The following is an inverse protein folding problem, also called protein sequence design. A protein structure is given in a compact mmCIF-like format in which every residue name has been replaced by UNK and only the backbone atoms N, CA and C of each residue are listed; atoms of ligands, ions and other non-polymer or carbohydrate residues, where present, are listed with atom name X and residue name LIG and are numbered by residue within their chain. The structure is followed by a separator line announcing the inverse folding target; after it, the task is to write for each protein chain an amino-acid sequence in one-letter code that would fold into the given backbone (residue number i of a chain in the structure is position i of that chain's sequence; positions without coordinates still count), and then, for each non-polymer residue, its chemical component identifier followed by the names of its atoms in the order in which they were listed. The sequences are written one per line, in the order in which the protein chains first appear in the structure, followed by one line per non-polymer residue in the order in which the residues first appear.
data_IF_931135775733
#
_entry.id   IF_931135775733
#
_cell.length_a   1.000
_cell.length_b   1.000
_cell.length_c   1.000
_cell.angle_alpha   90.00
_cell.angle_beta   90.00
_cell.angle_gamma   90.00
#
_symmetry.space_group_name_H-M   'P 1'
#
loop_
_entity.id
_entity.type
_entity.pdbx_description
1 polymer ?
#
# COMPACT_ATOMS: atom_id res chain seq x y z
N UNK A 1 12.37 26.10 0.28
CA UNK A 1 13.48 25.16 -0.14
C UNK A 1 13.82 24.52 1.53
N UNK A 2 13.34 24.96 2.70
CA UNK A 2 13.59 24.48 3.95
C UNK A 2 12.44 23.35 4.42
N UNK A 3 11.38 23.81 4.53
CA UNK A 3 10.36 23.17 4.96
C UNK A 3 9.78 21.55 4.27
N UNK A 4 10.12 21.37 2.84
CA UNK A 4 9.69 20.47 2.22
C UNK A 4 10.45 19.24 2.66
N UNK A 5 12.00 20.16 2.46
CA UNK A 5 13.06 18.66 3.05
C UNK A 5 13.30 18.37 4.03
N UNK A 6 12.57 19.45 5.33
CA UNK A 6 12.38 18.59 6.56
C UNK A 6 11.62 17.81 6.94
N UNK A 7 10.17 18.24 6.15
CA UNK A 7 9.02 17.23 6.35
C UNK A 7 9.11 15.29 5.40
N UNK A 8 10.10 15.60 4.40
CA UNK A 8 10.36 14.69 3.65
C UNK A 8 11.54 13.80 4.57
N UNK A 9 11.98 14.26 5.84
CA UNK A 9 12.71 13.20 6.76
C UNK A 9 11.24 12.23 7.89
N UNK A 10 9.92 13.25 7.65
CA UNK A 10 9.03 12.48 8.18
C UNK A 10 8.29 11.70 7.45
N UNK A 11 8.59 10.93 5.82
CA UNK A 11 7.97 10.11 5.90
C UNK A 11 9.55 9.56 5.39
N UNK A 12 10.81 9.63 5.23
CA UNK A 12 11.99 8.66 5.52
C UNK A 12 12.19 8.17 6.66
N UNK A 13 11.73 6.64 6.93
CA UNK A 13 11.97 6.05 8.01
C UNK A 13 12.65 6.12 9.40
N UNK A 14 13.78 7.27 9.37
CA UNK A 14 14.56 7.91 10.50
C UNK A 14 13.42 8.68 11.63
N UNK A 15 12.90 9.48 10.87
CA UNK A 15 12.20 10.34 11.88
C UNK A 15 10.97 10.00 12.12
N UNK A 16 9.97 9.07 11.07
CA UNK A 16 8.74 8.87 12.01
C UNK A 16 9.08 7.33 13.01
N UNK A 17 10.55 6.71 12.79
CA UNK A 17 11.14 5.87 13.83
C UNK A 17 11.32 6.66 15.09
N UNK A 18 12.07 7.66 14.77
CA UNK A 18 12.52 8.76 15.99
C UNK A 18 11.39 9.48 16.48
N UNK A 19 10.82 10.17 15.72
CA UNK A 19 9.61 11.43 16.35
C UNK A 19 8.56 10.34 16.72
N UNK A 20 8.12 9.15 16.15
CA UNK A 20 6.51 8.56 16.78
C UNK A 20 7.48 7.37 17.97
N UNK A 21 8.53 6.93 17.97
CA UNK A 21 9.38 6.04 18.88
C UNK A 21 10.03 6.90 20.17
N UNK A 22 10.36 8.03 19.70
CA UNK A 22 10.23 9.11 20.97
C UNK A 22 9.12 9.68 21.17
N UNK A 23 8.27 9.98 21.11
CA UNK A 23 7.22 10.36 21.40
C UNK A 23 6.67 9.13 22.29
N UNK A 24 6.73 7.93 21.90
CA UNK A 24 6.31 6.58 22.48
C UNK A 24 7.24 6.23 23.59
N UNK A 25 8.36 6.64 23.51
CA UNK A 25 9.16 6.93 24.55
C UNK A 25 8.93 7.76 25.76
N UNK A 26 8.86 8.88 25.14
CA UNK A 26 8.71 9.99 26.00
C UNK A 26 7.28 9.83 26.88
N UNK A 27 5.83 9.29 26.41
CA UNK A 27 5.07 9.15 26.53
C UNK A 27 5.16 7.48 27.43
N UNK A 28 5.92 6.52 27.20
CA UNK A 28 6.35 5.55 28.17
C UNK A 28 7.26 5.85 29.32
N UNK A 29 8.34 6.65 29.04
CA UNK A 29 8.88 7.15 30.65
C UNK A 29 8.27 8.15 31.03
N UNK A 30 6.89 8.99 30.96
CA UNK A 30 6.29 10.00 31.60
C UNK A 30 5.04 8.99 32.39
N UNK A 31 4.94 7.96 31.71
CA UNK A 31 3.82 6.77 32.33
C UNK A 31 4.50 5.79 33.33
N UNK A 32 5.55 5.96 33.66
CA UNK A 32 5.78 4.80 34.30
C UNK A 32 6.40 5.51 35.84
N UNK A 33 6.16 6.49 36.10
CA UNK A 33 5.56 6.89 37.73
C UNK A 33 4.42 6.82 38.05
N UNK A 34 3.69 6.30 37.84
CA UNK A 34 2.30 5.67 39.08
C UNK A 34 1.87 4.24 38.62
N UNK A 35 2.72 3.54 39.24
CA UNK A 35 2.78 1.89 39.42
C UNK A 35 2.46 1.86 41.10
N UNK A 36 0.57 2.15 41.16
CA UNK A 36 0.52 1.92 42.26
C UNK A 36 -0.86 1.11 42.81
N UNK A 37 -1.89 1.41 41.34
CA UNK A 37 -2.69 0.90 41.62
C UNK A 37 -3.20 -0.60 40.28
N UNK A 38 -2.33 -1.35 40.95
CA UNK A 38 -2.09 -2.80 40.20
C UNK A 38 -3.13 -4.15 40.63
N UNK A 39 -4.20 -4.21 39.29
CA UNK A 39 -5.21 -5.19 39.39
C UNK A 39 -5.90 -5.40 38.61
N UNK A 40 -6.88 -4.14 38.02
CA UNK A 40 -7.62 -3.66 37.30
C UNK A 40 -7.10 -2.86 35.95
N UNK A 41 -5.78 -2.31 36.06
CA UNK A 41 -5.41 -1.10 35.30
C UNK A 41 -4.67 -2.52 34.23
N UNK A 42 -4.56 -3.90 34.64
CA UNK A 42 -3.79 -4.34 33.55
C UNK A 42 -4.10 -5.08 32.54
N UNK A 43 -5.31 -5.07 32.38
CA UNK A 43 -6.53 -6.03 31.23
C UNK A 43 -6.94 -4.25 30.37
N UNK A 44 -6.74 -2.99 30.98
CA UNK A 44 -7.25 -1.79 30.01
C UNK A 44 -5.96 -1.62 29.74
N UNK A 45 -4.72 -1.64 29.95
CA UNK A 45 -3.23 -1.49 29.25
C UNK A 45 -3.24 -1.58 27.89
N UNK A 46 -3.39 -2.51 27.59
CA UNK A 46 -3.31 -3.08 26.16
C UNK A 46 -4.55 -2.33 25.24
N UNK A 47 -5.58 -2.65 25.73
CA UNK A 47 -6.87 -1.60 25.08
C UNK A 47 -6.11 -0.29 25.20
N UNK A 48 -5.93 0.89 25.68
CA UNK A 48 -5.52 1.78 26.01
C UNK A 48 -4.42 2.24 25.11
N UNK A 49 -3.66 1.38 25.27
CA UNK A 49 -1.82 1.96 23.84
C UNK A 49 -2.48 1.34 22.52
N UNK A 50 -3.24 0.50 22.37
CA UNK A 50 -3.75 0.18 20.98
C UNK A 50 -5.03 1.66 20.22
N UNK A 51 -5.91 1.94 21.65
CA UNK A 51 -6.42 3.57 21.08
C UNK A 51 -5.36 4.56 20.92
N UNK A 52 -4.68 4.96 21.70
CA UNK A 52 -4.03 5.42 21.41
C UNK A 52 -2.75 5.79 20.34
N UNK A 53 -1.97 4.56 19.94
CA UNK A 53 -1.39 3.77 18.21
C UNK A 53 -2.35 4.80 17.20
N UNK A 54 -3.87 3.94 17.44
CA UNK A 54 -4.82 4.40 16.38
C UNK A 54 -5.22 5.54 16.70
N UNK A 55 -5.13 6.46 17.19
CA UNK A 55 -5.03 7.96 17.64
C UNK A 55 -4.30 8.82 16.44
N UNK A 56 -2.79 8.46 17.49
CA UNK A 56 -1.61 8.98 16.64
C UNK A 56 -1.33 8.62 15.24
N UNK A 57 -1.58 7.94 14.97
CA UNK A 57 -1.68 7.23 13.31
C UNK A 57 -2.70 8.16 12.19
N UNK A 58 -3.89 7.84 13.44
CA UNK A 58 -4.53 8.92 12.43
C UNK A 58 -4.43 10.00 12.37
N UNK A 59 -4.20 10.94 13.57
CA UNK A 59 -3.57 12.18 13.39
C UNK A 59 -2.59 12.59 12.71
N UNK A 60 -1.59 12.10 12.34
CA UNK A 60 -0.18 11.99 11.67
C UNK A 60 -1.01 12.04 10.09
N UNK A 61 -1.43 11.00 9.87
CA UNK A 61 -2.58 10.88 8.22
C UNK A 61 -2.79 12.30 7.85
N UNK A 62 -3.47 12.84 9.21
CA UNK A 62 -4.75 13.96 8.86
C UNK A 62 -3.68 14.93 8.29
N UNK A 63 -2.31 15.22 9.40
CA UNK A 63 -1.63 16.36 8.98
C UNK A 63 -0.74 16.30 7.47
N UNK A 64 -0.64 14.47 7.44
CA UNK A 64 -0.06 14.40 6.17
C UNK A 64 -1.01 14.83 4.74
N UNK A 65 -2.53 14.64 4.77
CA UNK A 65 -3.36 14.77 4.49
C UNK A 65 -3.45 16.84 3.84
N UNK A 66 -3.49 17.14 5.00
CA UNK A 66 -3.66 18.95 5.03
C UNK A 66 -1.84 19.29 4.14
N UNK A 67 -1.15 18.64 4.45
CA UNK A 67 0.23 18.82 4.06
C UNK A 67 0.29 18.90 2.49
N UNK A 68 -0.40 17.82 1.76
CA UNK A 68 -0.71 17.49 0.43
C UNK A 68 -1.24 18.19 -0.07
N UNK A 69 -2.80 18.51 0.36
CA UNK A 69 -3.66 19.69 -0.02
C UNK A 69 -2.55 21.29 -0.32
N UNK A 70 -2.34 21.39 0.84
CA UNK A 70 -1.34 22.82 0.40
C UNK A 70 -0.14 22.67 -0.48
N UNK A 71 0.24 21.50 -0.70
CA UNK A 71 1.32 21.66 -1.62
C UNK A 71 0.51 21.37 -3.37
N UNK A 72 -0.33 20.91 -2.66
CA UNK A 72 -1.58 20.91 -4.57
C UNK A 72 -2.14 22.20 -4.88
N UNK A 73 -2.62 23.23 -3.51
CA UNK A 73 -3.03 24.42 -3.73
C UNK A 73 -1.65 25.21 -4.58
N UNK A 74 -0.70 25.30 -3.42
CA UNK A 74 0.24 25.99 -3.63
C UNK A 74 0.90 26.00 -5.04
N UNK A 75 1.29 24.81 -5.97
CA UNK A 75 1.58 24.36 -6.63
C UNK A 75 0.24 25.54 -8.16
N UNK A 76 -1.00 24.87 -7.84
CA UNK A 76 -2.15 25.47 -8.79
C UNK A 76 -1.90 26.87 -8.90
N UNK A 77 -2.09 27.61 -7.67
CA UNK A 77 -2.76 28.55 -7.42
C UNK A 77 -1.34 30.02 -7.01
N UNK A 78 -0.25 29.44 -7.14
CA UNK A 78 1.25 30.06 -6.75
C UNK A 78 2.60 29.97 -7.30
N UNK A 79 2.72 29.05 -6.94
CA UNK A 79 4.21 28.47 -7.89
C UNK A 79 4.20 27.95 -9.46
N UNK A 80 3.13 27.37 -9.94
CA UNK A 80 3.62 26.90 -11.47
C UNK A 80 4.28 25.63 -10.92
N UNK A 81 4.67 25.14 -10.60
CA UNK A 81 5.64 24.07 -10.17
C UNK A 81 4.82 22.69 -10.50
N UNK A 82 5.26 22.02 -11.25
CA UNK A 82 4.51 20.68 -11.36
C UNK A 82 5.17 19.48 -10.65
N UNK A 83 6.29 19.75 -9.83
CA UNK A 83 7.26 18.77 -9.19
C UNK A 83 6.07 19.06 -7.79
N UNK A 84 5.73 20.10 -7.26
CA UNK A 84 5.46 20.37 -6.19
C UNK A 84 4.09 19.61 -5.92
N UNK A 85 3.22 19.93 -7.40
CA UNK A 85 2.29 19.44 -7.52
C UNK A 85 2.09 17.83 -7.73
N UNK A 86 2.54 17.38 -8.86
CA UNK A 86 3.26 15.64 -7.88
C UNK A 86 3.73 15.46 -6.66
N UNK A 87 3.98 15.95 -6.02
CA UNK A 87 4.41 15.79 -4.69
C UNK A 87 3.25 15.52 -3.69
N UNK A 88 2.50 16.95 -3.73
CA UNK A 88 1.03 16.73 -3.07
C UNK A 88 0.29 15.78 -3.04
N UNK A 89 0.19 15.65 -5.04
CA UNK A 89 -0.59 14.56 -5.56
C UNK A 89 -0.71 13.13 -4.77
N UNK A 90 1.18 12.77 -4.91
CA UNK A 90 1.32 11.48 -4.36
C UNK A 90 1.05 11.17 -2.90
N UNK A 91 1.42 12.18 -2.10
CA UNK A 91 1.47 12.10 -0.48
C UNK A 91 -0.24 11.84 -0.33
N UNK A 92 -0.73 12.39 -0.85
CA UNK A 92 -2.55 12.32 -0.92
C UNK A 92 -3.09 11.39 -1.52
N UNK A 93 -2.72 10.78 -2.71
CA UNK A 93 -3.71 9.38 -3.46
C UNK A 93 -2.41 8.40 -3.22
N UNK A 94 -0.95 8.39 -2.56
CA UNK A 94 -0.86 7.02 -2.82
C UNK A 94 -1.02 6.38 -1.36
N UNK A 95 -0.10 7.07 -0.58
CA UNK A 95 0.11 6.50 1.27
C UNK A 95 -1.19 7.17 2.01
N UNK A 96 -1.31 8.55 1.55
CA UNK A 96 -2.38 8.97 2.79
C UNK A 96 -4.16 8.01 2.52
N UNK A 97 -3.91 7.76 1.37
CA UNK A 97 -5.62 7.23 0.85
C UNK A 97 -5.80 5.78 1.20
N UNK A 98 -4.09 5.00 1.02
CA UNK A 98 -4.20 3.61 0.86
C UNK A 98 -4.11 3.78 2.82
N UNK A 99 -3.20 4.20 3.46
CA UNK A 99 -2.99 3.36 5.09
C UNK A 99 -4.07 4.53 5.70
N UNK A 100 -4.82 5.05 5.21
CA UNK A 100 -5.97 5.67 6.31
C UNK A 100 -7.48 4.65 5.51
N UNK A 101 -7.62 4.51 4.36
CA UNK A 101 -9.00 3.63 4.02
C UNK A 101 -8.80 2.27 4.55
N UNK A 102 -7.68 1.56 4.54
CA UNK A 102 -7.14 -0.25 4.75
C UNK A 102 -7.73 -0.31 5.98
N UNK A 103 -7.06 0.73 7.00
CA UNK A 103 -7.68 0.71 8.56
C UNK A 103 -8.94 0.70 9.09
N UNK A 104 -9.91 1.64 7.89
CA UNK A 104 -10.96 2.01 8.12
C UNK A 104 -12.23 1.07 7.44
N UNK A 105 -11.79 0.43 6.39
CA UNK A 105 -12.49 -0.94 5.92
C UNK A 105 -12.34 -1.80 6.60
N UNK A 106 -11.18 -2.29 7.00
CA UNK A 106 -11.05 -2.97 8.29
C UNK A 106 -12.34 -2.88 9.60
N UNK A 107 -11.99 -1.78 9.88
CA UNK A 107 -12.58 -1.01 11.07
C UNK A 107 -14.78 -1.29 10.49
N UNK A 108 -14.53 -0.92 9.64
CA UNK A 108 -16.18 -1.33 9.00
C UNK A 108 -16.61 -2.84 8.84
N UNK A 109 -15.29 -3.63 8.42
CA UNK A 109 -15.94 -4.93 8.35
C UNK A 109 -16.06 -5.75 9.64
N UNK A 110 -15.94 -5.20 10.98
CA UNK A 110 -15.53 -5.86 12.58
C UNK A 110 -14.58 -6.48 12.28
N UNK A 111 -13.27 -6.60 11.56
CA UNK A 111 -12.57 -8.20 11.33
C UNK A 111 -11.83 -8.22 12.48
N UNK A 112 -11.80 -9.01 13.15
CA UNK A 112 -11.08 -9.62 14.13
C UNK A 112 -9.83 -9.55 14.39
N UNK A 113 -9.00 -8.83 13.54
CA UNK A 113 -7.76 -8.57 13.23
C UNK A 113 -7.20 -7.19 13.27
N UNK A 114 -8.24 -6.12 13.61
CA UNK A 114 -8.74 -4.83 13.90
C UNK A 114 -7.21 -4.10 14.64
N UNK A 115 -6.03 -4.00 14.37
CA UNK A 115 -5.36 -3.46 15.02
C UNK A 115 -4.52 -2.27 14.15
N UNK A 116 -3.64 -1.26 15.00
CA UNK A 116 -2.59 -0.38 14.41
C UNK A 116 -2.38 -0.66 13.79
N UNK A 117 -1.82 -2.19 13.19
CA UNK A 117 -1.33 -2.87 12.48
C UNK A 117 -1.58 -2.62 10.75
N UNK A 118 -2.89 -2.37 11.38
CA UNK A 118 -3.93 -2.99 9.88
C UNK A 118 -4.14 -1.27 9.17
N UNK A 119 -3.38 -0.23 9.75
CA UNK A 119 -2.69 0.88 8.96
C UNK A 119 -1.75 0.22 8.10
N UNK A 120 -1.30 -0.81 8.31
CA UNK A 120 -0.09 -1.41 7.09
C UNK A 120 1.11 -0.08 6.94
N UNK A 121 1.31 0.86 8.14
CA UNK A 121 2.50 1.58 8.19
C UNK A 121 3.69 1.17 7.76
N UNK A 122 4.04 0.26 8.83
CA UNK A 122 5.49 -0.46 9.35
C UNK A 122 5.32 -2.09 9.00
N UNK A 123 4.70 -2.41 8.05
CA UNK A 123 4.18 -3.84 7.57
C UNK A 123 5.63 -4.75 7.31
N UNK A 124 6.42 -3.69 6.37
CA UNK A 124 7.43 -4.89 6.16
C UNK A 124 8.91 -3.48 5.43
N UNK A 125 10.05 -3.74 5.47
CA UNK A 125 11.18 -2.88 5.74
C UNK A 125 11.58 -2.75 4.05
N UNK A 126 10.94 -3.62 3.21
CA UNK A 126 10.76 -3.08 1.93
C UNK A 126 10.06 -2.54 1.23
N UNK A 127 8.96 -2.47 2.23
CA UNK A 127 8.22 -1.12 1.46
C UNK A 127 8.67 0.29 2.17
N UNK A 128 9.39 0.40 2.90
CA UNK A 128 9.67 1.15 3.31
C UNK A 128 11.03 1.88 2.57
N UNK A 129 11.62 0.88 1.93
CA UNK A 129 13.16 0.76 1.26
C UNK A 129 12.21 1.61 -0.20
N UNK A 130 11.82 0.75 -0.56
CA UNK A 130 10.77 0.80 -2.03
C UNK A 130 10.39 2.45 -2.15
N UNK A 131 9.39 2.72 -0.90
CA UNK A 131 8.78 3.89 -1.42
C UNK A 131 9.69 5.44 -0.65
N UNK A 132 11.04 4.84 -0.32
CA UNK A 132 12.74 5.31 -0.08
C UNK A 132 12.84 6.21 -1.40
N UNK A 133 13.14 5.03 -2.02
CA UNK A 133 13.79 5.04 -3.51
C UNK A 133 12.81 5.79 -4.18
N UNK A 134 12.13 4.57 -4.44
CA UNK A 134 10.88 6.43 -5.37
C UNK A 134 11.26 7.60 -4.84
N UNK A 135 11.01 8.42 -4.28
CA UNK A 135 10.97 9.71 -3.51
C UNK A 135 12.51 10.14 -3.89
N UNK A 136 14.06 9.31 -3.63
CA UNK A 136 15.03 9.85 -3.95
C UNK A 136 15.49 9.76 -5.29
N UNK A 137 15.01 9.10 -6.27
CA UNK A 137 14.79 9.08 -7.82
C UNK A 137 13.78 10.31 -8.07
N UNK A 138 12.65 10.85 -7.77
CA UNK A 138 12.20 12.36 -7.86
C UNK A 138 13.17 13.44 -7.81
N UNK A 139 13.72 13.36 -6.41
CA UNK A 139 14.28 14.29 -6.35
C UNK A 139 15.95 14.19 -7.14
N UNK A 140 16.32 13.55 -7.37
CA UNK A 140 17.33 13.44 -8.29
C UNK A 140 17.51 13.78 -9.94
N UNK A 141 16.31 12.90 -10.23
CA UNK A 141 15.49 13.40 -11.44
C UNK A 141 15.30 14.82 -11.94
N UNK A 142 14.65 15.58 -10.24
CA UNK A 142 14.63 17.03 -10.48
C UNK A 142 15.79 18.17 -10.35
N UNK A 143 16.52 17.66 -9.27
CA UNK A 143 17.74 18.45 -8.90
C UNK A 143 18.87 18.23 -9.80
N UNK A 144 19.15 17.36 -10.05
CA UNK A 144 20.78 17.01 -10.87
C UNK A 144 20.46 16.58 -12.53
N UNK A 145 19.29 15.58 -13.24
CA UNK A 145 19.45 15.38 -13.84
C UNK A 145 19.15 16.60 -15.29
N UNK A 146 19.85 16.75 -16.20
CA UNK A 146 19.95 17.27 -17.61
C UNK A 146 18.82 17.86 -18.07
N UNK A 147 18.42 18.88 -18.92
CA UNK A 147 17.29 18.30 -19.57
C UNK A 147 17.43 17.77 -20.75
N UNK A 148 18.60 17.50 -21.74
CA UNK A 148 19.37 17.16 -22.73
C UNK A 148 18.94 15.19 -22.33
N UNK A 149 18.83 15.02 -20.97
CA UNK A 149 19.13 13.45 -21.20
C UNK A 149 17.67 13.40 -21.01
N UNK A 150 16.54 13.79 -20.85
CA UNK A 150 15.08 13.96 -20.56
C UNK A 150 14.87 13.63 -21.56
N UNK A 151 13.86 12.14 -22.34
CA UNK A 151 13.04 11.81 -23.22
C UNK A 151 12.35 13.10 -24.05
N UNK A 152 12.29 13.68 -25.23
CA UNK A 152 11.83 15.14 -25.74
C UNK A 152 9.77 14.83 -25.45
N UNK A 153 9.65 15.89 -24.81
CA UNK A 153 8.53 16.48 -24.59
C UNK A 153 7.49 16.17 -25.85
N UNK A 154 7.74 16.77 -26.69
CA UNK A 154 6.69 15.94 -27.98
C UNK A 154 6.48 14.77 -28.22
N UNK A 155 7.05 13.60 -27.26
CA UNK A 155 6.51 12.04 -27.78
C UNK A 155 5.77 12.01 -26.85
N UNK A 156 5.22 10.50 -27.00
CA UNK A 156 4.23 9.85 -26.34
C UNK A 156 4.95 9.24 -24.70
N UNK A 157 6.46 8.98 -24.88
CA UNK A 157 7.32 9.07 -23.44
C UNK A 157 7.83 10.28 -22.88
N UNK A 158 7.51 11.31 -24.09
CA UNK A 158 8.00 12.49 -22.76
C UNK A 158 6.60 13.13 -22.28
N UNK A 159 5.41 12.96 -23.28
CA UNK A 159 4.38 12.97 -22.13
C UNK A 159 4.00 11.83 -20.50
N UNK A 160 4.83 10.78 -20.74
CA UNK A 160 4.13 9.82 -19.91
C UNK A 160 5.27 9.58 -18.77
N UNK A 161 6.48 9.68 -18.97
CA UNK A 161 7.79 9.87 -17.98
C UNK A 161 8.42 11.09 -18.08
N UNK A 162 7.55 12.36 -17.81
CA UNK A 162 8.10 13.34 -17.46
C UNK A 162 6.76 13.84 -17.07
N UNK A 163 7.43 14.85 -15.71
CA UNK A 163 6.23 15.99 -14.88
C UNK A 163 6.12 16.59 -15.69
N UNK A 164 4.35 16.06 -15.98
CA UNK A 164 3.51 17.35 -16.75
C UNK A 164 2.46 17.32 -15.63
N UNK A 165 1.31 18.67 -15.13
CA UNK A 165 0.33 18.57 -14.71
C UNK A 165 -0.66 17.36 -15.34
N UNK A 166 -1.29 17.42 -16.85
CA UNK A 166 -1.64 15.73 -17.22
C UNK A 166 -1.38 14.64 -17.24
N UNK A 167 -0.20 14.53 -16.77
CA UNK A 167 0.24 12.94 -16.22
C UNK A 167 0.10 12.52 -15.18
N UNK A 168 0.39 13.29 -14.40
CA UNK A 168 0.32 13.04 -12.67
C UNK A 168 -1.42 13.08 -12.11
N UNK A 169 -1.84 14.04 -12.82
CA UNK A 169 -3.46 13.79 -12.96
C UNK A 169 -4.24 12.54 -12.97
N UNK A 170 -3.72 12.10 -14.74
CA UNK A 170 -3.69 10.68 -15.35
C UNK A 170 -3.65 9.75 -14.16
N UNK A 171 -2.32 9.81 -13.67
CA UNK A 171 -1.91 8.50 -13.12
C UNK A 171 -2.30 8.42 -11.57
N UNK A 172 -2.79 9.29 -10.98
CA UNK A 172 -3.24 9.57 -9.75
C UNK A 172 -4.81 9.11 -10.00
N UNK A 173 -5.39 9.42 -10.78
CA UNK A 173 -6.81 9.41 -10.69
C UNK A 173 -7.47 7.58 -11.46
N UNK A 174 -6.21 6.98 -12.39
CA UNK A 174 -6.01 5.96 -12.61
C UNK A 174 -5.17 4.42 -10.92
N UNK A 175 -4.60 5.75 -10.44
CA UNK A 175 -3.85 4.83 -9.08
C UNK A 175 -5.09 4.63 -8.15
N UNK A 176 -6.32 5.84 -8.06
CA UNK A 176 -7.58 5.66 -6.71
C UNK A 176 -8.46 4.51 -7.74
N UNK A 177 -8.24 4.11 -8.79
CA UNK A 177 -9.46 3.56 -9.56
C UNK A 177 -9.02 2.14 -9.01
N UNK A 178 -7.37 1.65 -9.25
CA UNK A 178 -6.80 0.46 -8.70
C UNK A 178 -7.15 0.57 -7.40
N UNK A 179 -7.25 1.21 -6.47
CA UNK A 179 -6.93 1.31 -4.99
C UNK A 179 -8.62 0.61 -4.47
N UNK A 180 -9.42 1.67 -5.69
CA UNK A 180 -10.95 1.31 -5.06
C UNK A 180 -11.00 -0.17 -5.51
N UNK A 181 -10.61 -0.59 -6.68
CA UNK A 181 -10.61 -2.49 -6.82
C UNK A 181 -10.47 -3.01 -5.85
N UNK A 182 -9.76 -2.68 -5.15
CA UNK A 182 -9.24 -3.40 -3.95
C UNK A 182 -10.05 -3.28 -2.45
N UNK A 183 -10.77 -2.08 -2.81
CA UNK A 183 -10.99 -1.83 -1.49
C UNK A 183 -12.87 -2.37 -1.70
N UNK A 184 -13.33 -2.32 -2.92
CA UNK A 184 -14.47 -3.33 -3.29
C UNK A 184 -14.44 -4.63 -3.06
N UNK A 185 -12.96 -4.88 -4.10
CA UNK A 185 -12.73 -6.35 -3.03
C UNK A 185 -12.46 -6.63 -2.03
N UNK A 186 -12.29 -6.12 -0.74
CA UNK A 186 -12.19 -6.69 0.32
C UNK A 186 -14.06 -6.31 1.16
N UNK A 187 -14.26 -5.55 0.49
CA UNK A 187 -15.75 -5.31 1.19
C UNK A 187 -16.74 -6.35 0.41
N UNK A 188 -16.55 -6.69 -0.68
CA UNK A 188 -17.06 -7.41 -1.22
C UNK A 188 -17.38 -8.84 -0.64
N UNK A 189 -15.97 -9.39 -0.58
CA UNK A 189 -15.44 -10.55 0.39
C UNK A 189 -16.13 -10.93 1.87
N UNK A 190 -15.70 -8.84 2.41
CA UNK A 190 -16.33 -8.99 3.62
C UNK A 190 -15.19 -10.08 5.08
N UNK A 191 -15.97 -10.94 5.83
CA UNK A 191 -14.76 -10.99 7.26
C UNK A 191 -14.42 -12.45 6.30
N UNK A 192 -14.19 -13.19 5.01
CA UNK A 192 -13.56 -13.90 4.73
C UNK A 192 -12.35 -13.59 3.72
N UNK A 193 -12.06 -11.96 3.81
CA UNK A 193 -11.25 -11.22 3.48
C UNK A 193 -10.32 -11.34 4.63
N UNK A 194 -8.81 -11.72 4.35
CA UNK A 194 -7.50 -11.45 5.25
C UNK A 194 -6.48 -10.75 4.75
N UNK A 195 -5.93 -9.83 5.66
CA UNK A 195 -4.44 -9.75 5.37
C UNK A 195 -2.69 -10.90 4.84
N UNK A 196 -3.46 -11.74 5.95
CA UNK A 196 -2.68 -12.61 5.70
C UNK A 196 -3.35 -14.23 5.03
N UNK A 197 -2.21 -14.92 4.60
CA UNK A 197 -3.29 -15.99 3.81
C UNK A 197 -3.33 -17.02 4.98
N UNK A 198 -4.55 -17.76 5.28
CA UNK A 198 -5.24 -18.39 5.87
C UNK A 198 -4.96 -19.57 5.11
N UNK A 199 -3.97 -20.51 5.89
CA UNK A 199 -3.72 -21.89 5.55
C UNK A 199 -4.77 -22.72 6.51
N UNK A 200 -5.30 -22.14 7.67
CA UNK A 200 -6.50 -23.48 8.05
C UNK A 200 -8.10 -23.24 7.73
N UNK A 201 -8.87 -23.55 7.18
CA UNK A 201 -9.84 -23.06 7.10
C UNK A 201 -10.84 -22.84 8.36
N UNK A 202 -11.68 -21.70 8.58
CA UNK A 202 -12.14 -21.62 9.54
C UNK A 202 -14.03 -22.04 9.07
N UNK A 203 -15.14 -22.14 9.62
CA UNK A 203 -16.12 -22.89 9.41
C UNK A 203 -16.86 -22.22 9.51
N UNK A 204 -16.54 -20.66 9.27
CA UNK A 204 -17.60 -19.72 8.70
C UNK A 204 -16.91 -19.34 7.00
N UNK A 205 -15.79 -20.19 6.69
CA UNK A 205 -15.17 -19.39 5.04
C UNK A 205 -16.39 -20.11 4.33
N UNK A 206 -16.78 -19.37 3.05
CA UNK A 206 -17.35 -19.44 2.20
C UNK A 206 -16.35 -19.13 1.03
N UNK A 207 -16.10 -20.02 -0.04
CA UNK A 207 -15.40 -19.51 -1.28
C UNK A 207 -16.89 -17.90 -2.16
N UNK A 208 -16.07 -17.03 -2.12
CA UNK A 208 -16.57 -15.79 -2.76
C UNK A 208 -16.59 -15.73 -4.34
N UNK A 209 -17.26 -15.86 -5.01
CA UNK A 209 -17.19 -16.45 -6.08
C UNK A 209 -18.65 -15.30 -6.71
N UNK A 210 -18.99 -14.81 -7.14
CA UNK A 210 -19.41 -13.55 -7.55
C UNK A 210 -19.50 -12.08 -7.44
N UNK A 211 -20.17 -11.12 -8.15
CA UNK A 211 -19.38 -9.88 -8.16
C UNK A 211 -18.04 -9.71 -9.11
N UNK A 212 -17.05 -9.02 -8.45
CA UNK A 212 -15.99 -8.44 -8.80
C UNK A 212 -15.39 -9.60 -8.86
N UNK A 213 -15.24 -10.90 -7.69
CA UNK A 213 -14.69 -12.37 -7.45
C UNK A 213 -15.22 -13.01 -9.04
N UNK A 214 -16.49 -12.74 -9.53
CA UNK A 214 -16.76 -13.55 -10.92
C UNK A 214 -15.69 -12.87 -12.10
N UNK A 215 -15.39 -11.91 -12.09
CA UNK A 215 -14.34 -12.06 -13.31
C UNK A 215 -12.54 -11.93 -12.65
N UNK A 216 -12.46 -11.45 -11.90
CA UNK A 216 -11.47 -10.87 -11.01
C UNK A 216 -10.98 -12.17 -9.98
N UNK A 217 -10.30 -13.26 -9.46
CA UNK A 217 -10.14 -14.05 -8.95
C UNK A 217 -9.25 -13.43 -7.41
N UNK A 218 -8.42 -12.36 -7.43
CA UNK A 218 -7.68 -11.90 -6.53
C UNK A 218 -7.94 -10.42 -6.79
N UNK A 219 -8.88 -9.70 -6.84
CA UNK A 219 -9.66 -8.47 -6.81
C UNK A 219 -8.54 -7.36 -6.12
N UNK A 220 -7.98 -7.72 -4.42
CA UNK A 220 -6.79 -6.73 -3.87
C UNK A 220 -5.69 -6.64 -4.33
N UNK A 221 -5.43 -8.22 -4.75
CA UNK A 221 -3.87 -8.18 -5.64
C UNK A 221 -3.05 -7.22 -6.58
N UNK A 222 -4.44 -7.27 -7.57
CA UNK A 222 -4.44 -6.80 -9.28
C UNK A 222 -4.89 -5.11 -8.91
N UNK A 223 -5.37 -4.78 -7.69
CA UNK A 223 -5.74 -3.76 -7.70
C UNK A 223 -4.41 -2.70 -6.63
N UNK A 224 -3.90 -3.74 -5.75
CA UNK A 224 -2.53 -3.42 -5.38
C UNK A 224 -1.23 -3.02 -6.21
N UNK A 225 -1.71 -3.80 -7.13
CA UNK A 225 -0.43 -3.92 -7.89
C UNK A 225 -0.24 -2.73 -9.03
N UNK A 226 -1.13 -2.73 -9.65
CA UNK A 226 -1.16 -1.57 -11.01
C UNK A 226 -1.43 -0.08 -10.34
N UNK A 227 -1.86 0.13 -8.77
CA UNK A 227 -2.26 0.84 -8.17
C UNK A 227 -0.49 1.45 -7.78
N UNK A 228 0.54 0.15 -7.96
CA UNK A 228 1.72 0.66 -7.63
C UNK A 228 2.69 1.12 -8.24
N UNK A 229 2.72 0.16 -9.77
CA UNK A 229 2.87 1.55 -10.81
C UNK A 229 2.72 2.72 -11.05
N UNK A 230 1.29 2.48 -10.64
CA UNK A 230 0.68 4.23 -11.60
C UNK A 230 1.35 5.15 -10.01
N UNK A 231 1.49 4.82 -9.18
CA UNK A 231 2.57 5.69 -8.06
C UNK A 231 3.98 5.70 -8.30
N UNK A 232 4.28 5.34 -9.18
CA UNK A 232 6.04 5.95 -10.27
C UNK A 232 5.21 6.80 -11.21
N UNK A 233 4.32 6.70 -11.74
CA UNK A 233 3.66 7.96 -12.73
C UNK A 233 3.96 8.78 -12.09
N UNK A 234 3.08 9.13 -10.93
CA UNK A 234 2.79 9.94 -10.82
C UNK A 234 4.15 10.95 -10.54
N UNK A 235 4.85 10.72 -9.55
CA UNK A 235 6.69 11.12 -9.89
C UNK A 235 6.99 10.89 -10.75
N UNK A 236 6.67 10.74 -12.26
CA UNK A 236 7.34 10.46 -13.26
C UNK A 236 8.89 9.44 -13.21
N UNK A 237 9.04 8.67 -11.73
CA UNK A 237 10.28 7.58 -11.62
C UNK A 237 10.31 6.65 -12.98
N UNK A 238 11.31 6.46 -14.24
CA UNK A 238 11.58 5.60 -14.93
C UNK A 238 11.80 3.62 -14.44
N UNK A 239 13.07 4.43 -13.09
CA UNK A 239 13.69 3.21 -12.80
C UNK A 239 13.04 2.74 -11.75
N UNK A 240 12.26 3.35 -10.76
CA UNK A 240 11.48 2.51 -10.40
C UNK A 240 10.33 2.60 -10.90
N UNK A 241 9.73 2.79 -11.50
CA UNK A 241 8.58 2.00 -12.17
C UNK A 241 8.75 0.41 -12.67
N UNK A 242 9.97 0.55 -13.42
CA UNK A 242 10.64 -0.50 -13.41
C UNK A 242 10.99 -1.89 -12.38
N UNK A 243 11.48 -1.38 -11.64
CA UNK A 243 11.88 -1.83 -10.62
C UNK A 243 10.33 -2.57 -9.47
N UNK A 244 9.78 -1.68 -9.39
CA UNK A 244 8.27 -1.80 -8.81
C UNK A 244 8.10 -2.91 -10.17
N UNK A 245 7.72 -2.73 -10.93
CA UNK A 245 6.80 -3.47 -12.05
C UNK A 245 7.37 -5.73 -12.12
N UNK A 246 8.93 -5.58 -11.99
CA UNK A 246 9.56 -6.89 -11.41
C UNK A 246 9.16 -7.38 -9.92
N UNK A 247 9.34 -6.58 -9.33
CA UNK A 247 9.37 -7.19 -7.70
C UNK A 247 7.93 -7.07 -7.21
N UNK A 248 7.23 -6.51 -7.65
CA UNK A 248 5.69 -6.39 -7.07
C UNK A 248 5.42 -7.66 -7.97
N UNK A 249 5.73 -7.98 -9.30
CA UNK A 249 5.12 -9.18 -10.55
C UNK A 249 5.61 -10.36 -9.80
N UNK A 250 6.70 -10.34 -9.31
CA UNK A 250 7.23 -11.23 -8.61
C UNK A 250 6.50 -11.48 -7.03
N UNK A 251 6.76 -10.88 -6.06
CA UNK A 251 5.78 -11.09 -5.42
C UNK A 251 4.77 -11.73 -5.50
N UNK A 252 3.30 -11.31 -6.05
CA UNK A 252 2.03 -11.64 -6.41
C UNK A 252 2.29 -12.94 -6.89
N UNK A 253 3.15 -13.10 -7.91
CA UNK A 253 3.32 -14.53 -8.85
C UNK A 253 3.20 -15.64 -7.56
N UNK A 254 4.37 -15.37 -6.71
CA UNK A 254 4.58 -16.32 -5.72
C UNK A 254 3.61 -16.58 -4.59
N UNK A 255 3.17 -15.50 -4.75
CA UNK A 255 1.83 -15.31 -3.12
C UNK A 255 0.66 -15.85 -3.85
N UNK A 256 0.13 -15.80 -5.37
CA UNK A 256 -0.94 -16.18 -5.77
C UNK A 256 -0.71 -17.72 -5.83
N UNK A 257 0.03 -18.36 -6.67
CA UNK A 257 0.45 -19.86 -6.39
C UNK A 257 0.30 -20.41 -5.10
N UNK A 258 0.86 -19.56 -4.42
CA UNK A 258 1.01 -20.71 -2.81
C UNK A 258 -0.40 -20.68 -2.44
N UNK A 259 -1.14 -19.32 -2.19
CA UNK A 259 -2.36 -19.17 -2.15
C UNK A 259 -3.55 -19.78 -2.60
N UNK A 260 -3.32 -19.92 -3.56
CA UNK A 260 -4.28 -21.51 -5.21
C UNK A 260 -4.30 -22.89 -4.09
N UNK A 261 -2.79 -23.22 -4.47
CA UNK A 261 -2.07 -24.26 -3.81
C UNK A 261 -3.51 -24.58 -2.90
N UNK A 262 -3.22 -24.05 -1.80
CA UNK A 262 -3.78 -24.24 -0.66
C UNK A 262 -5.38 -24.33 -0.85
N UNK A 263 -6.10 -22.98 -1.37
CA UNK A 263 -7.53 -23.23 -1.80
C UNK A 263 -7.84 -24.31 -2.80
N UNK A 264 -6.95 -24.79 -3.62
CA UNK A 264 -6.94 -26.12 -4.31
C UNK A 264 -7.62 -27.17 -3.23
N UNK A 265 -6.67 -27.21 -2.02
CA UNK A 265 -6.51 -28.43 -1.43
C UNK A 265 -8.50 -28.96 -0.79
N UNK A 266 -8.65 -29.90 -0.80
CA UNK A 266 -9.41 -30.58 -0.16
C UNK A 266 -10.33 -30.27 1.02
N UNK A 267 -9.62 -30.00 2.47
CA UNK A 267 -9.22 -29.35 3.76
C UNK A 267 -10.17 -28.24 3.55
N UNK A 268 -9.84 -27.24 2.19
CA UNK A 268 -10.52 -26.12 1.79
C UNK A 268 -11.52 -26.30 1.17
N UNK A 269 -11.22 -26.14 -0.14
CA UNK A 269 -12.96 -25.89 -1.45
C UNK A 269 -12.26 -26.74 -2.17
N UNK A 270 -11.26 -27.54 -2.81
CA UNK A 270 -11.10 -28.45 -3.14
C UNK A 270 -11.46 -28.59 -4.90
N UNK A 271 -12.29 -29.09 -5.62
CA UNK A 271 -12.86 -28.67 -6.97
C UNK A 271 -13.71 -27.52 -7.13
N UNK A 272 -14.38 -27.03 -6.16
CA UNK A 272 -14.99 -25.50 -6.16
C UNK A 272 -14.05 -24.53 -6.38
N UNK A 273 -13.11 -24.44 -5.70
CA UNK A 273 -11.84 -23.35 -6.19
C UNK A 273 -11.26 -23.80 -7.73
N UNK A 274 -11.22 -24.84 -8.03
CA UNK A 274 -10.72 -25.39 -9.18
C UNK A 274 -11.51 -24.91 -10.77
N UNK A 275 -12.50 -25.26 -10.26
CA UNK A 275 -13.80 -24.84 -11.13
C UNK A 275 -13.55 -23.70 -11.24
N UNK A 276 -13.54 -22.78 -9.99
CA UNK A 276 -13.91 -21.41 -9.80
C UNK A 276 -12.41 -20.75 -11.17
N UNK A 277 -11.61 -21.74 -10.66
CA UNK A 277 -10.31 -20.77 -11.22
C UNK A 277 -10.14 -21.13 -12.60
N UNK A 278 -11.21 -22.11 -13.14
CA UNK A 278 -11.09 -22.25 -14.71
C UNK A 278 -11.85 -20.77 -15.69
N UNK A 279 -12.69 -20.12 -14.76
CA UNK A 279 -13.59 -19.45 -15.17
C UNK A 279 -13.34 -17.27 -14.70
N UNK A 280 -12.73 -17.57 -14.32
CA UNK A 280 -11.77 -15.70 -13.49
C UNK A 280 -10.05 -15.93 -14.07
N UNK A 281 -10.17 -14.47 -13.78
CA UNK A 281 -8.40 -14.12 -13.97
C UNK A 281 -8.07 -13.52 -12.83
N UNK A 282 -6.17 -13.57 -12.78
CA UNK A 282 -6.19 -12.69 -11.65
C UNK A 282 -5.96 -11.80 -12.21
N UNK A 283 -5.65 -10.84 -13.95
CA UNK A 283 -4.86 -9.71 -13.94
C UNK A 283 -4.14 -8.87 -13.66
N UNK A 284 -2.81 -9.62 -13.36
CA UNK A 284 -2.22 -9.07 -13.29
C UNK A 284 -0.90 -9.98 -14.70
N UNK A 285 -0.48 -9.03 -15.53
CA UNK A 285 0.28 -10.03 -16.55
C UNK A 285 1.18 -10.89 -16.23
N UNK A 286 1.32 -12.35 -17.61
CA UNK A 286 1.85 -13.66 -17.20
C UNK A 286 1.53 -13.95 -16.20
N UNK A 287 0.66 -14.00 -14.82
CA UNK A 287 0.32 -14.77 -14.19
C UNK A 287 -1.36 -15.43 -14.69
N UNK A 288 -0.71 -16.78 -15.50
CA UNK A 288 -1.75 -17.53 -15.38
C UNK A 288 -2.17 -18.55 -14.66
N UNK A 289 -3.44 -19.28 -14.73
CA UNK A 289 -3.65 -20.14 -14.26
C UNK A 289 -2.42 -21.28 -14.47
N UNK A 290 -1.50 -21.35 -13.54
CA UNK A 290 -0.38 -22.22 -13.88
C UNK A 290 -0.52 -23.88 -12.95
N UNK A 291 -0.34 -24.78 -14.06
CA UNK A 291 -0.12 -25.81 -13.23
C UNK A 291 0.90 -26.37 -11.96
N UNK A 292 0.83 -26.82 -11.17
CA UNK A 292 1.30 -26.94 -9.59
C UNK A 292 2.62 -26.87 -9.93
N UNK A 293 3.32 -27.83 -11.17
CA UNK A 293 4.62 -27.83 -11.57
C UNK A 293 5.69 -26.94 -11.06
N UNK A 294 5.05 -25.19 -11.39
CA UNK A 294 6.23 -24.23 -11.08
C UNK A 294 6.00 -23.97 -9.56
N UNK A 295 5.54 -24.52 -8.53
CA UNK A 295 5.39 -24.19 -7.30
C UNK A 295 6.37 -24.68 -7.10
N UNK A 296 7.04 -25.30 -7.15
CA UNK A 296 8.19 -26.33 -6.26
C UNK A 296 9.67 -25.04 -6.53
N UNK A 297 9.81 -24.48 -7.48
CA UNK A 297 10.59 -23.49 -7.70
C UNK A 297 10.50 -22.41 -7.14
N UNK A 298 9.57 -21.67 -6.67
CA UNK A 298 9.29 -20.50 -5.93
C UNK A 298 9.55 -21.03 -4.37
N UNK A 299 9.03 -22.40 -3.99
CA UNK A 299 9.14 -22.47 -2.20
C UNK A 299 10.54 -22.78 -2.60
N UNK A 300 11.64 -23.65 -3.03
CA UNK A 300 13.00 -23.63 -2.94
C UNK A 300 14.07 -22.88 -3.11
N UNK A 301 14.01 -21.62 -3.26
CA UNK A 301 14.23 -20.15 -3.26
C UNK A 301 14.35 -19.51 -1.90
N UNK A 302 13.66 -19.55 -1.11
CA UNK A 302 13.37 -19.51 0.40
C UNK A 302 14.01 -20.53 1.36
N UNK A 303 14.04 -22.36 1.07
CA UNK A 303 14.38 -22.65 1.98
C UNK A 303 15.82 -22.60 1.92
#
# INVERSE_FOLDING_TARGET
MGIIFIIFFCFSHAQQRHALFIIIIIIKSRINIHVHDQEMSTERGPERNLMRETALTGFFLGACFMFALVLICHSLWYTGSVEEYAAGVYILCIPVLFHMSEFLVAASLGRHDTHPDTFLLTHSGEYTAATSAAWIEFFLEWLLVPERWKVPRGTFAGWLLRLNYSTVTVAAVMAVAFYLVRVVGMLHCGRNFSLLIETERRASHVLVDNGIYAVLRHPAYFGFFWRTLCSQLVLANPLCLVLYAVVMWHFFSCRIAYEESVLEGEEFFGERYKAYKAKTMAGIPFIYSRRPECVCMCVSLFA
#
